data_IF_826530699860
#
_entry.id   IF_826530699860
#
_cell.length_a   1.000
_cell.length_b   1.000
_cell.length_c   1.000
_cell.angle_alpha   90.00
_cell.angle_beta   90.00
_cell.angle_gamma   90.00
#
_symmetry.space_group_name_H-M   'P 1'
#
loop_
_entity.id
_entity.type
_entity.pdbx_description
1 polymer ?
#
# COMPACT_ATOMS: atom_id res chain seq x y z
N UNK A 1 -23.10 15.84 -5.05
CA UNK A 1 -21.61 15.22 -4.96
C UNK A 1 -20.95 15.99 -3.88
N UNK A 2 -19.78 15.57 -3.07
CA UNK A 2 -19.09 16.44 -2.34
C UNK A 2 -18.23 17.13 -2.80
N UNK A 3 -18.44 18.48 -2.31
CA UNK A 3 -17.21 18.90 -3.36
C UNK A 3 -15.90 19.44 -2.18
N UNK A 4 -16.40 18.53 -1.06
CA UNK A 4 -14.73 18.74 -0.04
C UNK A 4 -13.79 17.66 -1.10
N UNK A 5 -12.48 18.40 -0.94
CA UNK A 5 -11.65 17.37 -1.74
C UNK A 5 -11.14 16.35 -1.05
N UNK A 6 -10.34 15.10 -1.02
CA UNK A 6 -10.10 14.06 -0.26
C UNK A 6 -8.25 14.37 0.03
N UNK A 7 -8.05 14.66 -0.98
CA UNK A 7 -6.32 14.78 -1.31
C UNK A 7 -6.45 16.35 -1.85
N UNK A 8 -5.17 17.39 -1.39
CA UNK A 8 -5.15 18.61 -2.58
C UNK A 8 -3.95 18.55 -2.37
N UNK A 9 -3.14 18.91 -3.61
CA UNK A 9 -2.00 19.26 -4.16
C UNK A 9 -1.36 20.50 -4.76
N UNK A 10 -0.54 20.98 -4.04
CA UNK A 10 -0.48 22.44 -4.80
C UNK A 10 1.44 22.65 -4.94
N UNK A 11 1.71 22.56 -6.42
CA UNK A 11 3.57 22.77 -6.72
C UNK A 11 3.69 21.52 -6.12
N UNK A 12 3.38 20.14 -6.37
CA UNK A 12 4.23 19.30 -5.51
C UNK A 12 5.72 19.03 -6.61
N UNK A 13 6.80 18.84 -6.21
CA UNK A 13 7.53 18.63 -6.65
C UNK A 13 8.43 17.80 -5.98
N UNK A 14 8.73 16.37 -6.83
CA UNK A 14 10.00 15.47 -6.30
C UNK A 14 10.99 15.24 -7.25
N UNK A 15 12.29 15.11 -6.51
CA UNK A 15 13.65 14.77 -7.34
C UNK A 15 13.86 13.72 -6.47
N UNK A 16 14.84 12.89 -7.39
CA UNK A 16 15.17 11.56 -7.20
C UNK A 16 16.87 11.97 -7.82
N UNK A 17 17.70 11.58 -6.23
CA UNK A 17 19.18 12.22 -7.07
C UNK A 17 19.51 12.74 -8.23
N UNK A 18 19.24 14.23 -7.95
CA UNK A 18 19.19 15.18 -8.98
C UNK A 18 18.51 14.96 -10.37
N UNK A 19 17.61 13.86 -10.42
CA UNK A 19 16.25 13.57 -11.61
C UNK A 19 15.22 13.79 -10.97
N UNK A 20 14.05 14.88 -12.06
CA UNK A 20 12.58 15.06 -11.50
C UNK A 20 11.90 14.17 -11.89
N UNK A 21 11.36 13.48 -10.48
CA UNK A 21 10.33 12.70 -10.53
C UNK A 21 8.80 13.13 -10.86
N UNK A 22 8.47 14.23 -10.24
CA UNK A 22 7.38 15.21 -10.06
C UNK A 22 8.18 16.56 -10.42
N UNK A 23 7.04 17.24 -11.35
CA UNK A 23 6.96 18.96 -11.22
C UNK A 23 6.10 19.59 -11.70
N UNK A 24 5.80 20.43 -10.85
CA UNK A 24 4.43 21.19 -10.79
C UNK A 24 3.36 20.22 -10.71
N UNK A 25 3.19 19.34 -9.77
CA UNK A 25 2.10 18.47 -9.44
C UNK A 25 0.94 19.74 -8.90
N UNK A 26 -0.07 19.87 -9.53
CA UNK A 26 -1.41 20.67 -8.79
C UNK A 26 -2.51 19.39 -9.02
N UNK A 27 -3.11 18.89 -7.79
CA UNK A 27 -4.27 18.35 -8.30
C UNK A 27 -5.30 17.85 -7.24
N UNK A 28 -6.55 17.82 -7.31
CA UNK A 28 -7.31 18.21 -6.07
C UNK A 28 -8.50 17.06 -6.42
N UNK A 29 -8.21 15.69 -6.20
CA UNK A 29 -9.16 14.61 -6.11
C UNK A 29 -10.22 14.57 -4.89
N UNK A 30 -11.94 14.82 -5.68
CA UNK A 30 -12.29 14.76 -3.89
C UNK A 30 -13.26 13.30 -4.33
N UNK A 31 -14.58 13.32 -2.57
CA UNK A 31 -14.70 12.11 -2.74
C UNK A 31 -15.59 11.34 -3.27
N UNK A 32 -15.53 9.97 -3.87
CA UNK A 32 -16.13 9.07 -5.04
C UNK A 32 -15.54 9.35 -6.52
N UNK A 33 -14.82 10.01 -6.86
CA UNK A 33 -13.71 10.23 -7.74
C UNK A 33 -12.64 8.96 -7.96
N UNK A 34 -12.65 7.83 -9.51
CA UNK A 34 -11.57 6.98 -9.45
C UNK A 34 -10.99 7.66 -10.56
N UNK A 35 -9.34 7.37 -10.37
CA UNK A 35 -8.93 8.65 -11.41
C UNK A 35 -7.79 7.39 -11.98
N UNK A 36 -7.44 7.37 -13.30
CA UNK A 36 -6.20 6.69 -14.01
C UNK A 36 -4.90 7.61 -14.00
N UNK A 37 -4.01 7.56 -13.88
CA UNK A 37 -2.50 8.36 -14.22
C UNK A 37 -2.00 7.35 -14.88
N UNK A 38 -1.85 8.02 -16.68
CA UNK A 38 -1.45 7.02 -17.58
C UNK A 38 -0.08 7.93 -17.81
N UNK A 39 0.64 7.22 -18.53
CA UNK A 39 2.03 7.98 -19.02
C UNK A 39 3.33 6.19 -18.95
N UNK A 40 4.45 6.71 -19.65
CA UNK A 40 5.24 6.08 -19.80
C UNK A 40 6.09 5.31 -18.58
N UNK A 41 6.69 4.70 -18.77
CA UNK A 41 7.95 4.46 -17.69
C UNK A 41 8.63 5.99 -17.20
N UNK A 42 8.90 6.31 -15.87
CA UNK A 42 9.90 6.78 -15.50
C UNK A 42 8.99 8.23 -15.15
N UNK A 43 7.17 8.51 -16.04
CA UNK A 43 6.61 9.36 -15.93
C UNK A 43 6.27 9.74 -14.30
N UNK A 44 6.95 9.42 -13.63
CA UNK A 44 6.50 9.67 -11.85
C UNK A 44 5.51 9.33 -11.35
N UNK A 45 4.49 8.31 -12.26
CA UNK A 45 2.96 8.00 -11.40
C UNK A 45 3.41 6.94 -10.05
N UNK A 46 4.63 6.32 -9.93
CA UNK A 46 4.95 5.47 -9.07
C UNK A 46 5.18 6.70 -7.79
N UNK A 47 6.17 7.40 -8.47
CA UNK A 47 6.56 8.69 -7.31
C UNK A 47 5.37 9.47 -6.61
N UNK A 48 4.07 9.68 -7.51
CA UNK A 48 3.12 10.09 -7.08
C UNK A 48 2.34 9.79 -6.54
N UNK A 49 2.06 8.04 -6.80
CA UNK A 49 1.69 7.22 -5.56
C UNK A 49 1.96 7.34 -4.16
N UNK A 50 3.18 7.23 -4.17
CA UNK A 50 4.64 7.74 -3.11
C UNK A 50 3.71 8.54 -2.14
N UNK A 51 3.83 9.93 -2.85
CA UNK A 51 3.51 10.81 -1.78
C UNK A 51 2.21 10.67 -1.80
N UNK A 52 1.23 10.61 -2.20
CA UNK A 52 -0.25 10.34 -1.47
C UNK A 52 -0.22 9.37 -0.59
N UNK A 53 0.36 8.46 -0.45
CA UNK A 53 0.63 7.60 0.60
C UNK A 53 1.45 7.60 1.83
N UNK A 54 1.98 9.05 1.84
CA UNK A 54 3.19 9.44 2.84
C UNK A 54 4.33 8.77 2.47
N UNK A 55 4.57 7.64 1.67
CA UNK A 55 5.92 6.73 1.40
C UNK A 55 7.29 8.02 0.65
N UNK A 56 7.14 8.93 0.42
CA UNK A 56 7.76 9.99 0.16
C UNK A 56 7.48 11.35 0.15
N UNK A 57 8.82 11.53 1.47
CA UNK A 57 8.50 12.94 3.06
C UNK A 57 9.26 13.88 1.98
N UNK A 58 10.20 13.66 1.20
CA UNK A 58 10.92 14.96 0.94
C UNK A 58 10.63 15.32 -0.61
N UNK A 59 9.42 16.59 -0.50
CA UNK A 59 9.20 17.23 -1.83
C UNK A 59 9.27 18.44 -1.10
N UNK A 60 9.22 19.33 -2.23
CA UNK A 60 8.57 20.68 -2.13
C UNK A 60 6.73 21.22 -2.60
N UNK A 61 6.58 22.17 -2.39
CA UNK A 61 4.91 22.32 -2.15
C UNK A 61 4.04 22.19 -1.03
N UNK A 62 2.99 21.81 -1.26
CA UNK A 62 1.44 21.87 -0.05
C UNK A 62 0.92 20.43 -0.63
N UNK A 63 1.05 19.74 0.28
CA UNK A 63 -0.11 18.66 0.41
C UNK A 63 -0.96 18.12 1.52
N UNK A 64 -1.98 18.78 1.36
CA UNK A 64 -2.68 18.24 2.93
C UNK A 64 -3.93 17.05 2.15
N UNK A 65 -4.72 16.84 3.44
CA UNK A 65 -5.38 15.79 3.16
C UNK A 65 -6.64 16.29 3.81
N UNK A 66 -7.85 15.57 3.63
CA UNK A 66 -9.43 15.14 4.51
C UNK A 66 -9.28 14.75 5.90
N UNK A 67 -9.47 15.29 6.95
CA UNK A 67 -9.19 14.84 8.46
C UNK A 67 -9.82 13.34 8.14
N UNK A 68 -10.66 12.80 7.72
CA UNK A 68 -11.22 11.41 7.55
C UNK A 68 -10.46 10.55 6.83
N UNK A 69 -9.43 10.77 6.66
CA UNK A 69 -8.29 10.30 6.25
C UNK A 69 -7.60 9.53 6.62
N UNK A 70 -7.44 10.27 8.40
CA UNK A 70 -6.46 10.13 9.61
C UNK A 70 -6.87 9.15 9.95
N UNK A 71 -8.56 9.16 10.22
CA UNK A 71 -9.19 7.50 10.55
C UNK A 71 -9.22 6.46 9.86
N UNK A 72 -9.24 7.12 8.43
CA UNK A 72 -9.79 5.89 7.63
C UNK A 72 -8.74 5.28 6.53
N UNK A 73 -7.72 6.08 7.18
CA UNK A 73 -6.13 5.55 6.32
C UNK A 73 -6.19 5.87 4.42
N UNK A 74 -4.85 5.55 4.29
CA UNK A 74 -4.78 5.38 2.53
C UNK A 74 -4.25 4.57 2.56
N UNK A 75 -4.45 3.07 1.93
CA UNK A 75 -3.85 1.98 1.42
C UNK A 75 -2.71 2.28 0.14
N UNK A 76 -2.04 1.89 0.02
CA UNK A 76 -1.16 1.64 -1.47
C UNK A 76 -1.24 0.17 -1.35
N UNK A 77 -1.20 -0.20 -2.99
CA UNK A 77 -1.67 -1.87 -3.57
C UNK A 77 -0.62 -1.51 -4.15
N UNK A 78 0.34 -2.37 -4.76
CA UNK A 78 1.27 -2.60 -5.49
C UNK A 78 1.96 -4.31 -5.52
N UNK A 79 2.13 -4.28 -6.88
CA UNK A 79 2.94 -5.81 -6.95
C UNK A 79 4.48 -5.96 -6.17
N UNK A 80 5.04 -4.91 -6.37
CA UNK A 80 6.14 -4.86 -6.05
C UNK A 80 6.19 -4.89 -4.47
N UNK A 81 5.09 -4.42 -3.72
CA UNK A 81 4.87 -4.70 -2.26
C UNK A 81 4.42 -6.40 -1.73
N UNK A 82 3.28 -6.72 -3.08
CA UNK A 82 3.27 -8.03 -2.66
C UNK A 82 4.63 -8.92 -2.85
N UNK A 83 5.55 -8.84 -4.17
CA UNK A 83 6.58 -9.48 -4.34
C UNK A 83 7.47 -8.95 -3.02
N UNK A 84 7.65 -8.51 -2.13
CA UNK A 84 8.87 -7.50 -0.74
C UNK A 84 7.94 -8.86 0.11
N UNK A 85 6.69 -8.75 0.34
CA UNK A 85 6.20 -10.25 1.41
C UNK A 85 6.33 -11.21 1.27
N UNK A 86 6.52 -11.38 -0.18
CA UNK A 86 7.03 -12.72 -0.74
C UNK A 86 8.79 -13.45 -0.34
N UNK A 87 9.18 -12.17 -0.77
CA UNK A 87 10.63 -12.10 -0.34
C UNK A 87 10.98 -12.11 0.89
N UNK A 88 10.76 -11.49 1.78
CA UNK A 88 10.65 -11.35 3.21
C UNK A 88 9.87 -13.12 3.56
N UNK A 89 9.24 -13.84 3.47
CA UNK A 89 8.55 -14.67 3.65
C UNK A 89 9.90 -15.90 3.38
N UNK A 90 9.94 -15.86 2.17
CA UNK A 90 11.16 -16.62 1.95
C UNK A 90 12.60 -16.83 2.27
N UNK A 91 13.34 -15.59 3.00
CA UNK A 91 14.53 -15.03 3.88
C UNK A 91 14.06 -15.93 5.25
N UNK A 92 13.03 -15.98 5.98
CA UNK A 92 12.59 -16.66 6.88
C UNK A 92 12.50 -18.03 6.80
N UNK A 93 12.73 -18.76 6.04
CA UNK A 93 12.93 -20.25 5.39
C UNK A 93 14.17 -20.81 6.37
N UNK A 94 13.45 -21.79 7.18
CA UNK A 94 14.06 -22.47 8.11
C UNK A 94 14.31 -24.39 7.73
N UNK A 95 13.10 -24.47 6.95
CA UNK A 95 13.16 -25.87 5.97
C UNK A 95 14.54 -26.86 6.26
N UNK A 96 15.74 -26.02 5.83
CA UNK A 96 17.25 -27.13 5.93
C UNK A 96 17.15 -27.30 7.49
N UNK A 97 16.57 -26.77 8.58
CA UNK A 97 16.92 -27.07 9.61
C UNK A 97 15.82 -28.39 10.45
N UNK A 98 15.08 -28.43 9.47
CA UNK A 98 13.45 -29.45 10.13
C UNK A 98 13.82 -30.46 9.60
N UNK A 99 13.31 -31.45 10.37
CA UNK A 99 13.45 -33.09 10.07
C UNK A 99 12.64 -33.11 8.99
N UNK A 100 11.24 -32.81 8.97
CA UNK A 100 10.49 -32.98 7.96
C UNK A 100 10.44 -32.01 6.47
N UNK A 101 11.61 -31.19 6.48
CA UNK A 101 12.52 -30.26 5.35
C UNK A 101 10.53 -29.37 5.02
N UNK A 102 9.97 -29.45 5.98
CA UNK A 102 8.81 -27.90 5.79
C UNK A 102 8.46 -27.17 6.50
N UNK A 103 8.44 -25.87 5.52
CA UNK A 103 8.20 -24.85 6.03
C UNK A 103 6.73 -23.79 5.14
N UNK A 104 5.85 -24.21 6.07
CA UNK A 104 4.49 -23.91 5.77
C UNK A 104 4.55 -21.91 5.18
N UNK A 105 5.30 -21.56 5.61
CA UNK A 105 5.78 -20.09 5.48
C UNK A 105 4.83 -18.67 6.28
N UNK A 106 4.66 -18.17 6.47
CA UNK A 106 3.50 -16.77 7.32
C UNK A 106 2.12 -17.51 6.57
N UNK A 107 1.76 -17.22 7.95
CA UNK A 107 0.14 -17.26 7.33
C UNK A 107 -0.65 -16.41 7.10
N UNK A 108 -1.65 -16.20 6.06
CA UNK A 108 -2.34 -14.76 5.31
C UNK A 108 -2.92 -13.89 6.77
N UNK A 109 -2.93 -14.77 7.58
CA UNK A 109 -4.25 -14.16 8.80
C UNK A 109 -3.15 -13.91 9.70
N UNK A 110 -1.67 -14.25 9.92
CA UNK A 110 -0.93 -13.63 10.62
C UNK A 110 -0.25 -12.27 9.98
N UNK A 111 -0.07 -12.37 8.31
CA UNK A 111 0.19 -11.05 8.03
C UNK A 111 -0.65 -10.18 8.17
N UNK A 112 -1.87 -10.11 7.64
CA UNK A 112 -2.93 -9.31 7.74
C UNK A 112 -3.16 -8.75 9.44
N UNK A 113 -3.07 -9.64 9.98
CA UNK A 113 -3.62 -9.09 11.72
C UNK A 113 -2.50 -8.22 12.24
N UNK A 114 -0.68 -8.39 11.94
CA UNK A 114 0.71 -7.74 12.26
C UNK A 114 0.78 -7.99 13.45
N UNK A 115 0.54 -9.13 13.96
CA UNK A 115 0.15 -9.30 15.57
C UNK A 115 -0.70 -9.24 16.55
N UNK A 116 -1.55 -8.54 16.00
CA UNK A 116 -2.67 -7.95 16.61
C UNK A 116 -3.95 -10.02 16.65
N UNK A 117 -4.96 -9.38 17.26
CA UNK A 117 -5.98 -10.76 17.87
C UNK A 117 -6.77 -9.99 16.73
N UNK A 118 -7.79 -11.10 15.95
CA UNK A 118 -8.59 -10.98 15.09
C UNK A 118 -9.98 -10.18 15.75
N UNK A 119 -9.74 -9.10 15.19
CA UNK A 119 -11.61 -8.35 15.73
C UNK A 119 -12.74 -8.37 14.84
N UNK A 120 -13.58 -7.85 15.27
CA UNK A 120 -14.68 -7.71 14.57
C UNK A 120 -14.73 -7.32 13.02
N UNK A 121 -13.38 -6.22 12.86
CA UNK A 121 -13.36 -5.72 11.10
C UNK A 121 -12.64 -6.64 10.84
N UNK A 122 -12.07 -7.29 11.60
CA UNK A 122 -11.14 -8.62 10.44
C UNK A 122 -12.23 -9.32 9.96
N UNK A 123 -12.96 -9.81 11.07
CA UNK A 123 -14.20 -10.99 10.36
C UNK A 123 -14.99 -10.49 9.17
N UNK A 124 -15.03 -9.03 9.11
CA UNK A 124 -16.27 -8.62 8.76
C UNK A 124 -15.51 -8.51 6.78
N UNK A 125 -14.16 -8.28 7.07
CA UNK A 125 -13.42 -7.90 5.68
C UNK A 125 -13.18 -9.37 5.46
N UNK A 126 -12.88 -10.54 5.84
CA UNK A 126 -12.42 -11.98 5.46
C UNK A 126 -13.76 -12.69 4.76
N UNK A 127 -15.38 -12.33 5.46
CA UNK A 127 -16.23 -12.63 5.10
C UNK A 127 -16.59 -11.97 3.72
N UNK A 128 -16.58 -10.55 3.45
CA UNK A 128 -16.94 -9.21 2.33
C UNK A 128 -16.20 -10.23 1.54
N UNK A 129 -14.39 -9.88 1.63
CA UNK A 129 -13.81 -10.72 0.09
C UNK A 129 -13.78 -12.00 -0.23
N UNK A 130 -14.32 -12.99 0.96
CA UNK A 130 -14.28 -14.44 0.81
C UNK A 130 -12.96 -15.41 0.81
N UNK A 131 -12.40 -14.64 1.67
CA UNK A 131 -10.95 -15.04 1.61
C UNK A 131 -10.56 -16.05 2.95
N UNK A 132 -11.58 -16.68 3.65
CA UNK A 132 -11.67 -17.55 4.62
C UNK A 132 -10.79 -18.31 4.34
N UNK A 133 -11.25 -19.15 3.25
CA UNK A 133 -10.05 -20.16 2.79
C UNK A 133 -9.15 -20.33 3.19
N UNK A 134 -7.91 -18.93 2.52
CA UNK A 134 -6.63 -18.59 2.37
C UNK A 134 -6.19 -18.17 3.89
N UNK A 135 -6.82 -18.09 4.71
CA UNK A 135 -6.36 -17.29 6.14
C UNK A 135 -5.05 -18.49 6.50
N UNK A 136 -5.32 -19.59 6.83
CA UNK A 136 -4.02 -20.44 6.96
C UNK A 136 -3.36 -20.46 6.34
N UNK A 137 -3.39 -20.75 4.70
CA UNK A 137 -2.20 -20.85 3.43
C UNK A 137 -1.00 -19.81 4.26
N UNK A 138 0.01 -20.34 3.77
CA UNK A 138 1.54 -19.46 3.47
C UNK A 138 1.37 -18.64 2.41
N UNK A 139 2.07 -17.41 2.62
CA UNK A 139 2.10 -16.10 1.94
C UNK A 139 2.99 -16.97 0.39
N UNK A 140 3.01 -18.06 0.34
CA UNK A 140 4.48 -18.59 -0.53
C UNK A 140 3.42 -19.28 -1.56
N UNK A 141 2.16 -19.36 -1.36
CA UNK A 141 1.29 -20.48 -1.65
C UNK A 141 0.12 -19.96 -2.93
#
# INVERSE_FOLDING_TARGET
MSTEPLLELHGVNLVYRALPALRDINWRPLQGQQWACLGPNGAGKTSLARVLCSQATHYSGDFQRAPQLDERGVAYVCFEQAKALCDRDRKLDDSEFRADASDPGTAVQAVILGGKQPDERFHHWVERLHIGHILQRGLRF
#
